data_IF_174605340665
#
_entry.id   IF_174605340665
#
_cell.length_a   1.000
_cell.length_b   1.000
_cell.length_c   1.000
_cell.angle_alpha   90.00
_cell.angle_beta   90.00
_cell.angle_gamma   90.00
#
_symmetry.space_group_name_H-M   'P 1'
#
loop_
_entity.id
_entity.type
_entity.pdbx_description
1 polymer ?
#
# COMPACT_ATOMS: atom_id res chain seq x y z
N UNK A 1 -7.36 6.01 -3.17
CA UNK A 1 -6.19 5.43 -2.20
C UNK A 1 -6.61 3.64 -1.63
N UNK A 2 -5.68 2.81 -1.28
CA UNK A 2 -5.90 1.67 -0.73
C UNK A 2 -5.11 1.28 0.06
N UNK A 3 -5.94 0.65 1.59
CA UNK A 3 -4.91 0.22 2.90
C UNK A 3 -4.68 -1.15 2.19
N UNK A 4 -3.63 -1.67 2.73
CA UNK A 4 -3.51 -3.01 2.38
C UNK A 4 -2.74 -3.52 4.02
N UNK A 5 -3.69 -4.19 4.61
CA UNK A 5 -3.14 -4.68 6.15
C UNK A 5 -4.18 -5.51 6.55
N UNK A 6 -3.77 -6.68 7.54
CA UNK A 6 -4.72 -7.43 8.02
C UNK A 6 -5.38 -7.20 9.17
N UNK A 7 -5.08 -5.69 9.49
CA UNK A 7 -5.65 -5.68 10.81
C UNK A 7 -6.94 -4.24 10.74
N UNK A 8 -7.97 -5.11 11.19
CA UNK A 8 -9.43 -3.99 10.92
C UNK A 8 -9.36 -2.72 11.74
N UNK A 9 -8.61 -2.96 12.87
CA UNK A 9 -8.24 -1.77 13.36
C UNK A 9 -7.94 -0.35 12.58
N UNK A 10 -6.72 -0.51 11.80
CA UNK A 10 -6.24 0.45 11.26
C UNK A 10 -6.68 0.62 10.08
N UNK A 11 -7.46 0.23 9.39
CA UNK A 11 -8.71 0.49 7.73
C UNK A 11 -9.58 1.75 8.68
N UNK A 12 -10.40 1.26 9.60
CA UNK A 12 -10.69 2.44 10.56
C UNK A 12 -10.40 3.53 11.14
N UNK A 13 -9.22 3.45 12.08
CA UNK A 13 -8.35 4.75 12.14
C UNK A 13 -8.09 5.40 10.94
N UNK A 14 -7.18 4.89 9.62
CA UNK A 14 -7.05 5.45 8.70
C UNK A 14 -8.13 6.22 8.31
N UNK A 15 -9.52 5.58 8.02
CA UNK A 15 -10.50 5.83 7.33
C UNK A 15 -10.97 7.21 8.42
N UNK A 16 -10.59 7.42 9.24
CA UNK A 16 -11.42 8.29 10.67
C UNK A 16 -10.70 9.68 10.37
N UNK A 17 -9.15 9.73 10.59
CA UNK A 17 -7.89 9.92 10.23
C UNK A 17 -8.43 10.94 9.13
N UNK A 18 -8.86 10.37 7.80
CA UNK A 18 -8.59 10.91 6.86
C UNK A 18 -10.51 11.26 6.19
N UNK A 19 -11.11 11.57 7.06
CA UNK A 19 -12.41 11.44 6.56
C UNK A 19 -12.91 12.86 5.98
N UNK A 20 -12.11 13.93 6.72
CA UNK A 20 -12.38 15.23 6.30
C UNK A 20 -11.30 15.80 5.41
N UNK A 21 -10.48 14.67 4.91
CA UNK A 21 -9.51 14.74 3.74
C UNK A 21 -10.09 15.25 2.51
N UNK A 22 -10.29 16.15 1.94
CA UNK A 22 -10.24 16.26 0.55
C UNK A 22 -9.54 16.91 -0.06
N UNK A 23 -8.97 16.37 -1.24
CA UNK A 23 -8.07 16.66 -2.84
C UNK A 23 -8.81 17.44 -3.42
N UNK A 24 -8.45 18.86 -4.13
CA UNK A 24 -9.44 18.97 -5.53
C UNK A 24 -11.09 18.87 -5.39
N UNK A 25 -11.49 19.32 -4.04
CA UNK A 25 -12.58 19.31 -3.39
C UNK A 25 -13.20 18.07 -3.54
N UNK A 26 -12.48 16.93 -3.56
CA UNK A 26 -13.57 15.68 -3.55
C UNK A 26 -12.86 14.98 -2.40
N UNK A 27 -13.55 14.13 -1.75
CA UNK A 27 -13.14 13.26 -0.58
C UNK A 27 -12.49 12.11 -1.46
N UNK A 28 -11.95 12.00 -0.21
CA UNK A 28 -10.79 11.01 -0.86
C UNK A 28 -11.46 9.19 -0.76
N UNK A 29 -11.05 8.81 -1.86
CA UNK A 29 -12.08 7.52 -1.85
C UNK A 29 -10.75 6.23 -1.11
N UNK A 30 -11.36 5.41 -0.58
CA UNK A 30 -10.58 4.67 0.30
C UNK A 30 -10.95 3.28 0.32
N UNK A 31 -10.16 2.25 -0.40
CA UNK A 31 -10.34 1.13 -0.31
C UNK A 31 -8.95 0.10 0.39
N UNK A 32 -10.10 -0.86 0.74
CA UNK A 32 -9.55 -1.93 2.03
C UNK A 32 -8.70 -3.49 1.34
N UNK A 33 -8.00 -3.50 1.64
CA UNK A 33 -7.70 -5.01 1.33
C UNK A 33 -7.04 -5.50 2.69
N UNK A 34 -7.77 -6.75 3.03
CA UNK A 34 -6.90 -7.60 4.16
C UNK A 34 -6.43 -8.44 4.38
N UNK A 35 -5.53 -8.61 3.02
CA UNK A 35 -4.70 -9.85 2.34
C UNK A 35 -3.87 -9.32 1.19
N UNK A 36 -3.09 -9.91 0.74
CA UNK A 36 -1.84 -9.42 -0.51
C UNK A 36 -2.92 -10.18 -1.22
N UNK A 37 -3.53 -11.32 -1.66
CA UNK A 37 -4.43 -11.27 -2.95
C UNK A 37 -5.46 -10.41 -2.97
N UNK A 38 -6.74 -9.83 -2.00
CA UNK A 38 -7.56 -8.90 -2.07
C UNK A 38 -6.70 -7.85 -2.80
N UNK A 39 -5.41 -7.37 -2.55
CA UNK A 39 -4.98 -6.16 -2.67
C UNK A 39 -4.49 -6.53 -4.84
N UNK A 40 -3.98 -7.53 -5.09
CA UNK A 40 -3.78 -7.84 -6.37
C UNK A 40 -5.28 -7.59 -6.95
N UNK A 41 -6.17 -7.94 -6.65
CA UNK A 41 -7.54 -8.16 -7.07
C UNK A 41 -8.16 -6.74 -7.63
N UNK A 42 -7.88 -5.82 -6.49
CA UNK A 42 -8.24 -4.41 -6.47
C UNK A 42 -7.54 -3.64 -6.98
N UNK A 43 -6.04 -4.28 -7.45
CA UNK A 43 -5.16 -3.27 -8.46
C UNK A 43 -5.37 -3.65 -9.42
N UNK A 44 -5.64 -4.81 -9.97
CA UNK A 44 -6.33 -4.90 -11.37
C UNK A 44 -7.53 -4.34 -11.81
N UNK A 45 -8.62 -4.26 -10.80
CA UNK A 45 -9.49 -3.41 -10.56
C UNK A 45 -9.68 -2.08 -10.89
N UNK A 46 -9.19 -1.84 -10.31
CA UNK A 46 -8.67 0.37 -9.98
C UNK A 46 -7.32 0.35 -10.46
N UNK A 47 -7.17 0.89 -11.68
CA UNK A 47 -5.88 1.46 -12.45
C UNK A 47 -5.28 3.16 -11.84
N UNK A 48 -6.21 3.50 -11.27
CA UNK A 48 -6.53 4.86 -10.61
C UNK A 48 -5.93 4.96 -9.25
N UNK A 49 -5.21 3.79 -8.53
CA UNK A 49 -4.94 4.28 -7.31
C UNK A 49 -3.61 4.51 -7.63
N UNK A 50 -3.50 5.86 -6.56
CA UNK A 50 -2.51 7.01 -6.69
C UNK A 50 -1.61 6.51 -5.56
N UNK A 51 -1.84 6.08 -4.61
CA UNK A 51 -1.57 5.64 -3.37
C UNK A 51 -1.98 4.37 -2.39
N UNK A 52 -0.66 3.56 -2.14
CA UNK A 52 -0.74 2.41 -1.23
C UNK A 52 -0.31 2.67 0.05
N UNK A 53 -1.03 1.92 0.98
CA UNK A 53 -0.35 2.10 2.61
C UNK A 53 -0.49 0.37 2.64
N UNK A 54 0.91 0.35 2.66
CA UNK A 54 1.08 -1.66 2.69
C UNK A 54 2.04 -1.65 4.16
N UNK A 55 1.44 -2.66 5.09
CA UNK A 55 2.04 -3.45 5.86
C UNK A 55 2.83 -4.19 5.22
N UNK A 56 3.85 -4.44 5.60
CA UNK A 56 5.54 -5.67 5.34
C UNK A 56 4.86 -7.05 5.44
N UNK A 57 4.44 -7.16 6.79
CA UNK A 57 4.28 -8.22 7.72
C UNK A 57 2.19 -8.29 8.26
N UNK A 58 2.44 -9.13 7.11
CA UNK A 58 0.86 -9.68 7.04
C UNK A 58 0.48 -11.34 7.50
N UNK A 59 -0.01 -12.45 6.18
CA UNK A 59 -0.15 -13.14 6.18
C UNK A 59 1.36 -14.12 6.18
N UNK A 60 2.24 -13.93 5.56
CA UNK A 60 3.42 -14.00 6.14
C UNK A 60 4.61 -12.62 6.04
N UNK A 61 5.45 -12.87 7.30
CA UNK A 61 7.02 -11.79 7.45
C UNK A 61 7.26 -10.91 5.92
N UNK A 62 7.08 -11.09 4.85
CA UNK A 62 7.40 -10.67 3.63
C UNK A 62 6.11 -10.43 2.72
N UNK A 63 5.21 -10.67 3.00
CA UNK A 63 4.14 -10.71 2.45
C UNK A 63 3.86 -9.29 1.23
N UNK A 64 4.09 -8.49 2.44
CA UNK A 64 3.97 -7.15 2.05
C UNK A 64 5.28 -6.61 0.51
N UNK A 65 6.29 -7.16 1.17
CA UNK A 65 7.50 -6.73 0.10
C UNK A 65 7.10 -7.08 -1.04
N UNK A 66 6.43 -8.99 -1.38
CA UNK A 66 6.12 -9.83 -2.29
C UNK A 66 4.76 -8.43 -3.43
N UNK A 67 3.96 -8.45 -2.66
CA UNK A 67 3.07 -7.22 -3.01
C UNK A 67 3.72 -6.28 -3.87
N UNK A 68 4.59 -5.47 -3.05
CA UNK A 68 5.52 -4.54 -4.00
C UNK A 68 5.98 -4.62 -5.09
N UNK A 69 6.69 -5.80 -4.57
CA UNK A 69 7.28 -6.69 -5.77
C UNK A 69 6.66 -6.40 -7.03
N UNK A 70 5.29 -7.87 -6.67
CA UNK A 70 4.29 -7.78 -7.84
C UNK A 70 4.15 -6.81 -8.71
N UNK A 71 3.30 -5.42 -7.85
CA UNK A 71 2.49 -3.79 -8.12
C UNK A 71 3.83 -3.47 -9.22
N UNK A 72 5.22 -3.38 -8.96
CA UNK A 72 6.47 -3.01 -9.77
C UNK A 72 6.88 -4.00 -10.67
N UNK A 73 7.18 -5.24 -11.01
CA UNK A 73 7.22 -6.32 -11.79
C UNK A 73 6.67 -7.02 -12.63
N UNK A 74 5.23 -7.06 -11.98
CA UNK A 74 4.17 -7.76 -12.81
C UNK A 74 3.34 -6.92 -13.32
N UNK A 75 2.67 -5.94 -12.66
CA UNK A 75 1.85 -5.21 -13.23
C UNK A 75 2.70 -3.90 -13.75
N UNK A 76 3.43 -3.55 -13.55
CA UNK A 76 4.24 -2.62 -14.02
C UNK A 76 3.86 -0.99 -13.80
N UNK A 77 2.75 -1.07 -12.55
CA UNK A 77 2.54 0.66 -11.92
C UNK A 77 3.73 0.81 -11.38
N UNK A 78 3.96 1.96 -12.04
CA UNK A 78 5.15 2.63 -11.68
C UNK A 78 4.78 3.97 -10.98
N UNK A 79 3.59 4.31 -11.52
CA UNK A 79 2.64 5.55 -10.83
C UNK A 79 2.10 5.71 -9.46
N UNK A 80 2.19 4.43 -9.36
CA UNK A 80 1.33 3.99 -7.65
C UNK A 80 2.29 4.56 -6.92
N UNK A 81 2.47 5.20 -5.71
CA UNK A 81 3.28 5.41 -4.72
C UNK A 81 2.85 4.28 -3.47
N UNK A 82 3.87 3.75 -3.09
CA UNK A 82 3.77 2.95 -1.98
C UNK A 82 4.49 3.33 -1.09
N UNK A 83 3.73 3.45 0.18
CA UNK A 83 3.93 3.51 1.11
C UNK A 83 4.00 2.24 2.50
N UNK A 84 4.84 2.18 2.74
CA UNK A 84 5.53 0.84 3.55
C UNK A 84 5.05 1.32 4.94
N UNK A 85 4.67 0.58 5.65
CA UNK A 85 4.24 0.56 7.02
C UNK A 85 4.90 -0.95 8.00
N UNK A 86 5.11 -1.08 9.09
CA UNK A 86 5.83 -2.18 9.94
C UNK A 86 5.08 -1.94 11.18
N UNK A 87 4.57 -2.85 11.64
CA UNK A 87 3.72 -2.62 13.10
C UNK A 87 4.70 -3.40 14.46
N UNK A 88 5.70 -4.02 13.70
CA UNK A 88 6.64 -4.54 14.53
C UNK A 88 8.15 -4.20 14.21
N UNK A 89 8.63 -3.43 15.28
CA UNK A 89 9.91 -2.92 15.14
C UNK A 89 10.61 -4.57 15.07
N UNK A 90 12.00 -4.66 13.58
CA UNK A 90 12.99 -5.50 13.81
C UNK A 90 12.53 -6.29 12.39
N UNK A 91 10.85 -6.57 12.40
CA UNK A 91 10.91 -7.85 11.17
C UNK A 91 10.77 -7.21 9.51
N UNK A 92 10.99 -5.43 9.46
CA UNK A 92 11.20 -5.55 7.86
C UNK A 92 12.99 -5.14 7.59
N UNK A 93 13.60 -5.48 7.31
CA UNK A 93 14.47 -4.87 6.53
C UNK A 93 14.61 -3.94 6.17
N UNK A 94 14.73 -2.70 7.37
CA UNK A 94 14.80 -1.50 7.02
C UNK A 94 15.57 -0.63 5.61
N UNK A 95 16.92 -1.37 5.34
CA UNK A 95 17.55 -0.76 4.16
C UNK A 95 16.49 -1.35 2.92
N UNK A 96 16.09 -2.50 2.94
CA UNK A 96 15.85 -2.64 1.26
C UNK A 96 13.83 -2.09 1.21
N UNK A 97 12.96 -1.83 2.57
CA UNK A 97 12.30 -1.19 2.12
C UNK A 97 11.73 -0.21 1.85
N UNK A 98 12.85 1.13 1.70
CA UNK A 98 13.15 2.37 1.31
C UNK A 98 14.31 2.41 0.06
N UNK A 99 14.98 1.58 -0.15
CA UNK A 99 15.70 1.69 -1.12
C UNK A 99 15.57 1.26 -2.49
N UNK A 100 14.66 -0.06 -2.44
CA UNK A 100 13.81 -0.59 -3.90
C UNK A 100 12.87 0.03 -4.40
N UNK A 101 12.07 0.26 -4.12
CA UNK A 101 10.68 0.59 -4.67
C UNK A 101 10.27 2.03 -4.84
N UNK A 102 11.47 3.32 -4.05
CA UNK A 102 11.67 4.50 -4.78
C UNK A 102 12.24 4.68 -5.90
N UNK A 103 12.18 4.40 -7.02
CA UNK A 103 12.99 4.53 -8.38
C UNK A 103 11.53 5.95 -9.15
N UNK A 104 11.75 6.75 -8.01
CA UNK A 104 11.33 7.84 -8.99
C UNK A 104 12.53 9.00 -9.90
N UNK A 105 12.41 7.92 -11.20
CA UNK A 105 13.02 7.79 -12.36
C UNK A 105 12.65 9.58 -12.66
N UNK A 106 13.76 10.22 -12.92
CA UNK A 106 14.41 11.31 -13.41
C UNK A 106 14.10 11.14 -14.68
N UNK A 107 13.13 11.82 -15.37
CA UNK A 107 13.27 12.37 -16.47
C UNK A 107 11.88 13.25 -16.66
#
# INVERSE_FOLDING_TARGET
>A
MLIVDDEADVHQMTRVVLENFTYEDKPLEILNAYSAEQAKQLLVQHSNIALILLDVVMETHDAGLKLAEYIRETLKNEFVRIVLRTGQPGYAPEKEVICKYDRSGNH
#
